data_IF_060039971958
#
_entry.id   IF_060039971958
#
_cell.length_a   1.000
_cell.length_b   1.000
_cell.length_c   1.000
_cell.angle_alpha   90.00
_cell.angle_beta   90.00
_cell.angle_gamma   90.00
#
_symmetry.space_group_name_H-M   'P 1'
#
loop_
_entity.id
_entity.type
_entity.pdbx_description
1 polymer ?
#
# COMPACT_ATOMS: atom_id res chain seq x y z
N UNK A 1 28.58 -2.25 6.17
CA UNK A 1 27.76 -0.95 6.46
C UNK A 1 28.39 0.21 8.30
N UNK A 2 28.06 1.17 8.13
CA UNK A 2 28.32 1.90 9.72
C UNK A 2 27.48 1.47 10.34
N UNK A 3 27.55 1.80 11.77
CA UNK A 3 26.96 1.48 12.93
C UNK A 3 25.46 2.27 13.24
N UNK A 4 25.94 3.68 12.33
CA UNK A 4 24.02 4.22 12.26
C UNK A 4 23.72 3.76 11.29
N UNK A 5 24.37 3.47 10.12
CA UNK A 5 22.99 2.90 9.22
C UNK A 5 22.36 1.92 9.59
N UNK A 6 23.32 0.80 10.18
CA UNK A 6 22.71 -0.38 11.00
C UNK A 6 21.42 -0.26 11.70
N UNK A 7 21.65 0.71 12.58
CA UNK A 7 20.73 1.39 13.12
C UNK A 7 19.95 2.11 12.73
N UNK A 8 19.55 2.45 11.46
CA UNK A 8 18.77 3.57 10.51
C UNK A 8 17.72 2.57 10.28
N UNK A 9 18.86 0.82 9.43
CA UNK A 9 17.62 0.35 8.96
C UNK A 9 17.11 -0.63 9.78
N UNK A 10 17.87 -0.90 11.24
CA UNK A 10 16.72 -1.40 12.05
C UNK A 10 15.26 -0.13 12.52
N UNK A 11 15.82 0.78 12.79
CA UNK A 11 14.71 1.54 12.66
C UNK A 11 13.52 1.21 11.62
N UNK A 12 14.03 1.46 10.17
CA UNK A 12 13.10 1.05 8.76
C UNK A 12 12.37 -0.07 8.84
N UNK A 13 13.01 -0.85 9.23
CA UNK A 13 11.91 -2.55 9.57
C UNK A 13 11.51 -2.10 10.85
N UNK A 14 11.22 -1.26 11.93
CA UNK A 14 10.65 -1.39 13.13
C UNK A 14 9.08 -0.42 12.71
N UNK A 15 10.02 0.81 12.14
CA UNK A 15 8.59 1.56 11.10
C UNK A 15 7.60 0.22 10.71
N UNK A 16 8.16 -0.03 9.71
CA UNK A 16 7.37 -1.43 8.56
C UNK A 16 6.36 -2.17 9.43
N UNK A 17 6.74 -2.73 10.95
CA UNK A 17 5.88 -3.47 11.76
C UNK A 17 4.73 -2.65 12.45
N UNK A 18 4.46 -1.28 11.91
CA UNK A 18 3.41 -0.54 12.06
C UNK A 18 2.36 -0.84 11.81
N UNK A 19 1.96 -1.46 10.57
CA UNK A 19 0.79 -1.87 9.22
C UNK A 19 0.33 -3.55 9.68
N UNK A 20 0.80 -3.97 11.06
CA UNK A 20 0.07 -4.81 11.79
C UNK A 20 -0.60 -4.25 12.21
N UNK A 21 -0.73 -2.91 13.23
CA UNK A 21 -1.66 -2.42 13.82
C UNK A 21 -2.25 -1.10 13.85
N UNK A 22 -1.88 -0.43 12.83
CA UNK A 22 -2.45 0.81 11.70
C UNK A 22 -3.08 0.31 10.56
N UNK A 23 -3.50 1.04 9.78
CA UNK A 23 -4.67 0.99 8.99
C UNK A 23 -3.50 1.53 7.87
N UNK A 24 -2.99 0.60 6.21
CA UNK A 24 -2.38 0.66 5.10
C UNK A 24 -2.65 1.82 4.92
N UNK A 25 -4.42 1.29 4.06
CA UNK A 25 -4.87 2.87 3.71
C UNK A 25 -6.72 3.09 3.89
N UNK A 26 -6.50 4.03 3.25
CA UNK A 26 -7.97 4.72 3.13
C UNK A 26 -8.74 5.12 2.07
N UNK A 27 -9.87 4.79 2.21
CA UNK A 27 -11.08 5.23 0.96
C UNK A 27 -11.62 6.31 1.87
N UNK A 28 -12.70 7.75 1.41
CA UNK A 28 -13.35 8.37 2.12
C UNK A 28 -14.45 8.21 0.53
N UNK A 29 -15.88 8.68 0.84
CA UNK A 29 -16.97 8.60 0.03
C UNK A 29 -17.63 9.84 0.37
N UNK A 30 -17.52 10.96 0.03
CA UNK A 30 -18.81 11.94 0.22
C UNK A 30 -19.81 11.69 -0.71
N UNK A 31 -20.66 11.11 -0.19
CA UNK A 31 -22.43 10.90 -1.08
C UNK A 31 -23.48 11.83 -0.56
N UNK A 32 -24.06 12.27 -1.48
CA UNK A 32 -25.86 13.34 -0.40
C UNK A 32 -26.81 12.21 0.13
N UNK A 33 -26.48 10.97 0.18
CA UNK A 33 -27.26 10.47 1.18
C UNK A 33 -26.36 9.90 2.58
N UNK A 34 -25.31 10.39 2.87
CA UNK A 34 -24.84 10.47 3.90
C UNK A 34 -23.49 11.41 4.23
N UNK A 35 -24.35 12.97 4.49
CA UNK A 35 -24.09 13.77 4.68
C UNK A 35 -22.63 13.67 5.71
N UNK A 36 -22.41 13.30 6.72
CA UNK A 36 -21.76 12.66 7.44
C UNK A 36 -20.29 12.14 6.92
N UNK A 37 -20.28 11.74 5.47
CA UNK A 37 -19.09 11.38 4.42
C UNK A 37 -19.10 9.53 5.42
N UNK A 38 -18.64 8.82 4.09
CA UNK A 38 -18.18 7.15 4.68
C UNK A 38 -16.71 7.14 4.52
N UNK A 39 -16.45 6.35 5.30
CA UNK A 39 -15.31 5.96 5.19
C UNK A 39 -15.13 4.52 5.33
N UNK A 40 -13.68 4.12 4.61
CA UNK A 40 -13.25 2.56 4.90
C UNK A 40 -12.13 2.43 4.61
N UNK A 41 -11.34 1.49 5.54
CA UNK A 41 -10.00 1.92 5.69
C UNK A 41 -9.29 0.11 5.24
N UNK A 42 -8.39 -0.09 4.32
CA UNK A 42 -7.27 -1.23 4.31
C UNK A 42 -6.40 -1.88 5.05
N UNK A 43 -6.48 -2.37 5.82
CA UNK A 43 -5.68 -3.06 6.76
C UNK A 43 -4.37 -4.18 6.22
N UNK A 44 -3.88 -4.92 6.67
CA UNK A 44 -2.96 -5.92 6.37
C UNK A 44 -3.55 -7.13 6.58
N UNK A 45 -4.61 -6.94 7.33
CA UNK A 45 -5.70 -8.81 7.30
C UNK A 45 -7.12 -8.42 6.60
N UNK A 46 -7.40 -7.36 6.56
CA UNK A 46 -8.77 -6.92 5.85
C UNK A 46 -9.98 -5.56 5.82
N UNK A 47 -10.73 -5.08 5.64
CA UNK A 47 -11.14 -4.00 5.38
C UNK A 47 -12.33 -3.48 6.38
N UNK A 48 -12.09 -2.91 7.22
CA UNK A 48 -12.90 -2.01 8.15
C UNK A 48 -13.71 -0.57 7.82
N UNK A 49 -14.26 -0.41 8.48
CA UNK A 49 -15.06 0.91 8.50
C UNK A 49 -16.65 0.91 7.95
N UNK A 50 -17.15 1.74 7.08
CA UNK A 50 -18.67 1.66 6.30
C UNK A 50 -18.61 0.68 5.42
N UNK A 51 -18.30 -0.13 5.20
CA UNK A 51 -18.45 -1.04 4.22
C UNK A 51 -19.86 -1.64 3.50
N UNK A 52 -20.63 -1.58 4.66
CA UNK A 52 -22.21 -2.15 4.23
C UNK A 52 -22.50 -0.64 3.52
N UNK A 53 -22.86 0.31 4.14
CA UNK A 53 -22.97 1.51 3.74
C UNK A 53 -22.38 1.66 2.14
N UNK A 54 -21.25 1.42 1.99
CA UNK A 54 -20.78 1.60 0.76
C UNK A 54 -21.22 0.53 -0.46
N UNK A 55 -21.69 -0.72 0.48
CA UNK A 55 -21.85 -2.07 -0.87
C UNK A 55 -23.36 -1.78 -1.01
N UNK A 56 -24.27 -0.71 -0.45
CA UNK A 56 -25.88 -0.26 -0.82
C UNK A 56 -25.50 0.84 -1.33
N UNK A 57 -24.34 1.51 -1.38
CA UNK A 57 -24.25 2.66 -2.43
C UNK A 57 -23.96 1.92 -4.13
N UNK A 58 -23.15 0.92 -3.94
CA UNK A 58 -22.72 0.17 -5.01
C UNK A 58 -23.83 -0.81 -5.77
N UNK A 59 -24.39 -1.33 -5.17
CA UNK A 59 -25.32 -2.31 -5.46
C UNK A 59 -26.48 -0.97 -6.91
N UNK A 60 -26.71 -0.01 -6.41
CA UNK A 60 -26.82 1.07 -7.54
C UNK A 60 -26.78 1.30 -8.75
N UNK A 61 -24.97 1.45 -8.41
CA UNK A 61 -24.51 1.76 -9.83
C UNK A 61 -23.76 0.59 -10.24
N UNK A 62 -24.27 -1.41 -10.04
CA UNK A 62 -24.08 -1.80 -10.57
C UNK A 62 -22.25 -2.63 -10.13
N UNK A 63 -21.98 -1.94 -9.21
CA UNK A 63 -20.40 -2.22 -8.40
C UNK A 63 -20.86 -3.83 -7.21
N UNK A 64 -19.97 -4.16 -7.40
CA UNK A 64 -19.78 -5.12 -7.03
C UNK A 64 -19.91 -5.21 -5.28
N UNK A 65 -20.08 -6.19 -4.48
CA UNK A 65 -20.35 -5.86 -2.96
C UNK A 65 -18.87 -5.79 -2.60
N UNK A 66 -18.09 -5.89 -1.70
CA UNK A 66 -17.16 -5.85 -1.19
C UNK A 66 -17.38 -6.97 -0.32
N UNK A 67 -16.56 -8.28 -0.28
CA UNK A 67 -17.29 -9.24 0.73
C UNK A 67 -15.35 -9.45 1.46
N UNK A 68 -15.10 -8.84 2.40
CA UNK A 68 -13.55 -9.15 2.97
C UNK A 68 -13.35 -10.75 2.98
N UNK A 69 -14.02 -11.36 2.91
CA UNK A 69 -13.98 -13.07 2.85
C UNK A 69 -13.28 -13.74 1.52
N UNK A 70 -13.71 -12.91 0.37
CA UNK A 70 -13.48 -12.83 -0.97
C UNK A 70 -11.72 -12.60 -1.41
N UNK A 71 -10.95 -11.21 -0.33
CA UNK A 71 -9.57 -11.44 -0.15
C UNK A 71 -8.55 -12.50 0.11
N UNK A 72 -8.41 -13.75 -0.72
CA UNK A 72 -7.47 -14.15 -0.22
C UNK A 72 -6.14 -13.69 0.33
N UNK A 73 -5.70 -12.39 -0.30
CA UNK A 73 -4.49 -11.52 -0.28
C UNK A 73 -4.45 -11.61 1.52
N UNK A 74 -5.84 -11.18 1.85
CA UNK A 74 -5.46 -11.04 3.61
C UNK A 74 -4.71 -11.89 4.34
N UNK A 75 -5.11 -13.31 3.79
CA UNK A 75 -4.90 -14.46 4.78
C UNK A 75 -3.27 -14.93 4.34
N UNK A 76 -2.62 -14.01 3.32
CA UNK A 76 -0.81 -14.44 2.78
C UNK A 76 -0.79 -13.07 2.98
N UNK A 77 -0.95 -12.35 2.31
CA UNK A 77 -0.41 -10.66 3.00
C UNK A 77 0.65 -10.56 4.48
N UNK A 78 -0.20 -10.78 5.88
CA UNK A 78 0.74 -10.92 6.76
C UNK A 78 1.69 -11.90 6.84
N UNK A 79 1.87 -12.56 6.27
CA UNK A 79 3.02 -13.87 6.44
C UNK A 79 3.90 -12.97 5.58
N UNK A 80 3.51 -12.59 4.00
CA UNK A 80 4.64 -12.22 3.05
C UNK A 80 5.03 -11.54 3.86
N UNK A 81 4.76 -10.12 4.14
CA UNK A 81 5.01 -9.06 4.31
C UNK A 81 6.19 -9.18 5.41
N UNK A 82 5.73 -9.94 6.60
CA UNK A 82 6.54 -10.25 7.55
C UNK A 82 8.04 -10.49 7.74
N UNK A 83 8.01 -11.73 6.55
CA UNK A 83 9.35 -12.50 5.86
C UNK A 83 10.19 -11.27 5.58
N UNK A 84 9.85 -9.85 4.70
CA UNK A 84 10.10 -8.91 3.84
C UNK A 84 10.41 -8.15 5.49
N UNK A 85 9.86 -7.70 6.71
CA UNK A 85 10.28 -7.05 7.58
C UNK A 85 11.59 -8.00 8.33
N UNK A 86 11.77 -9.12 8.66
CA UNK A 86 12.35 -9.83 8.95
C UNK A 86 14.02 -9.79 8.34
N UNK A 87 13.77 -9.56 7.12
CA UNK A 87 15.06 -9.84 5.74
C UNK A 87 15.71 -8.10 6.14
N UNK A 88 14.91 -7.13 6.82
CA UNK A 88 15.01 -5.97 7.16
C UNK A 88 15.83 -5.83 8.21
N UNK A 89 15.50 -6.24 9.48
CA UNK A 89 16.52 -6.84 10.53
C UNK A 89 17.31 -7.57 10.26
N UNK A 90 17.34 -8.73 9.46
CA UNK A 90 18.47 -9.65 8.78
C UNK A 90 20.36 -8.39 8.28
N UNK A 91 19.52 -7.52 7.55
CA UNK A 91 20.61 -6.61 6.37
C UNK A 91 20.75 -5.51 7.90
N UNK A 92 19.96 -4.87 8.59
CA UNK A 92 20.35 -4.30 9.84
C UNK A 92 21.51 -5.06 10.76
N UNK A 93 21.02 -6.55 11.58
CA UNK A 93 22.17 -7.27 11.64
C UNK A 93 23.67 -7.86 11.11
N UNK A 94 23.32 -8.05 9.80
CA UNK A 94 24.64 -8.10 9.07
C UNK A 94 25.64 -7.17 8.75
N UNK A 95 24.89 -5.97 8.28
CA UNK A 95 25.07 -4.82 8.27
C UNK A 95 25.87 -4.81 6.35
N UNK A 96 25.56 -5.31 5.50
CA UNK A 96 25.94 -5.86 3.82
C UNK A 96 25.39 -5.08 3.35
N UNK A 97 25.73 -3.96 2.40
CA UNK A 97 25.58 -3.74 1.34
C UNK A 97 24.58 -3.98 0.23
N UNK A 98 24.85 -5.23 0.11
CA UNK A 98 24.54 -6.03 -0.75
C UNK A 98 23.08 -6.73 -0.39
N UNK A 99 23.01 -7.04 0.91
CA UNK A 99 21.16 -7.48 1.25
C UNK A 99 20.62 -6.43 1.41
N UNK A 100 21.36 -4.83 1.42
CA UNK A 100 20.43 -3.88 1.40
C UNK A 100 19.46 -3.51 0.03
N UNK A 101 20.51 -4.01 -1.10
CA UNK A 101 20.29 -3.75 -2.13
C UNK A 101 19.27 -4.70 -2.86
N UNK A 102 19.09 -5.76 -2.14
CA UNK A 102 18.18 -6.93 -2.37
C UNK A 102 17.09 -6.92 -1.52
N UNK A 103 17.26 -6.04 -0.44
CA UNK A 103 15.45 -6.14 0.53
C UNK A 103 14.58 -4.68 -0.49
N UNK A 104 15.98 -3.68 -0.55
CA UNK A 104 15.06 -2.72 -1.57
C UNK A 104 14.50 -3.44 -2.47
N UNK A 105 15.08 -3.84 -3.49
CA UNK A 105 14.56 -4.65 -4.72
C UNK A 105 13.24 -5.29 -4.14
N UNK A 106 13.34 -6.03 -3.25
CA UNK A 106 11.85 -6.89 -2.51
C UNK A 106 10.47 -5.76 -2.34
N UNK A 107 10.94 -4.47 -1.42
CA UNK A 107 10.31 -3.49 -0.92
C UNK A 107 9.71 -2.93 -1.98
N UNK A 108 10.40 -2.70 -3.16
CA UNK A 108 9.81 -1.87 -4.11
C UNK A 108 9.34 -2.75 -4.97
N UNK A 109 9.82 -3.78 -5.52
CA UNK A 109 8.88 -5.17 -5.71
C UNK A 109 7.82 -5.85 -5.41
N UNK A 110 7.37 -5.51 -3.85
CA UNK A 110 6.04 -5.57 -3.49
C UNK A 110 5.18 -4.67 -3.58
N UNK A 111 6.02 -3.44 -3.64
CA UNK A 111 4.77 -1.90 -3.38
C UNK A 111 4.36 -2.22 -4.77
N UNK A 112 4.90 -1.78 -5.70
CA UNK A 112 4.72 -1.94 -7.09
C UNK A 112 3.34 -3.32 -7.43
N UNK A 113 3.52 -4.44 -6.77
CA UNK A 113 2.77 -6.04 -7.47
C UNK A 113 1.76 -5.21 -6.69
N UNK A 114 1.35 -4.96 -5.14
CA UNK A 114 0.31 -4.22 -4.51
C UNK A 114 -0.32 -3.13 -4.74
N UNK A 115 0.00 -2.08 -5.39
CA UNK A 115 -0.64 -1.14 -6.26
C UNK A 115 -1.09 -1.42 -7.75
N UNK A 116 -0.31 -2.23 -8.16
CA UNK A 116 -0.76 -2.94 -9.40
C UNK A 116 -2.56 -3.57 -8.93
N UNK A 117 -2.09 -4.57 -8.22
CA UNK A 117 -3.36 -5.59 -7.27
C UNK A 117 -4.79 -4.38 -7.26
N UNK A 118 -3.81 -3.46 -6.11
CA UNK A 118 -5.35 -2.64 -5.88
C UNK A 118 -6.13 -1.98 -7.37
N UNK A 119 -5.07 -1.39 -8.01
CA UNK A 119 -5.76 -1.40 -8.85
C UNK A 119 -6.23 -1.82 -9.93
N UNK A 120 -6.17 -3.00 -10.43
CA UNK A 120 -7.42 -4.03 -10.66
C UNK A 120 -8.40 -4.25 -10.12
N UNK A 121 -8.19 -4.32 -8.66
CA UNK A 121 -9.64 -3.97 -7.85
C UNK A 121 -10.72 -3.16 -8.63
N UNK A 122 -9.95 -1.59 -8.27
CA UNK A 122 -10.85 -0.48 -9.02
C UNK A 122 -11.18 -0.64 -9.87
N UNK A 123 -10.55 -1.35 -11.36
CA UNK A 123 -11.29 -1.92 -12.09
C UNK A 123 -11.84 -2.30 -12.42
N UNK A 124 -12.09 -3.59 -12.03
CA UNK A 124 -12.95 -4.45 -11.60
C UNK A 124 -14.34 -4.51 -11.51
N UNK A 125 -13.92 -3.53 -10.42
CA UNK A 125 -15.49 -2.76 -9.51
C UNK A 125 -16.31 -1.87 -10.40
N UNK A 126 -14.92 -0.83 -10.96
CA UNK A 126 -15.42 0.15 -12.08
C UNK A 126 -16.04 -0.19 -12.93
N UNK A 127 -16.13 -1.15 -14.04
CA UNK A 127 -15.86 -1.61 -15.15
C UNK A 127 -16.62 -2.78 -15.35
N UNK A 128 -16.74 -3.81 -14.49
CA UNK A 128 -17.82 -4.97 -14.92
C UNK A 128 -19.06 -4.90 -13.97
N UNK A 129 -19.83 -4.06 -14.34
CA UNK A 129 -21.11 -3.11 -13.70
C UNK A 129 -22.24 -4.34 -14.21
N UNK A 130 -22.95 -4.38 -13.02
CA UNK A 130 -24.51 -5.01 -13.30
C UNK A 130 -25.14 -4.26 -14.58
N UNK A 131 -25.55 -4.96 -15.67
CA UNK A 131 -26.32 -4.96 -16.11
C UNK A 131 -27.71 -4.50 -16.37
N UNK A 132 -28.55 -4.68 -15.09
CA UNK A 132 -29.46 -4.52 -14.13
C UNK A 132 -29.06 -3.52 -13.51
N UNK A 133 -28.58 -2.59 -12.60
CA UNK A 133 -28.17 -1.71 -11.81
C UNK A 133 -29.72 -0.87 -11.93
N UNK A 134 -30.12 -0.17 -10.63
CA UNK A 134 -31.11 0.50 -11.04
C UNK A 134 -30.69 1.80 -11.85
N UNK A 135 -29.01 2.37 -11.64
CA UNK A 135 -28.67 4.18 -11.96
C UNK A 135 -27.34 3.60 -13.47
N UNK A 136 -27.58 3.68 -14.10
CA UNK A 136 -26.89 3.78 -15.63
C UNK A 136 -26.72 4.61 -16.37
N UNK A 137 -25.56 5.10 -16.34
CA UNK A 137 -25.43 6.26 -17.53
C UNK A 137 -24.18 5.47 -18.71
N UNK A 138 -25.09 5.98 -19.96
CA UNK A 138 -24.16 5.10 -20.67
C UNK A 138 -22.79 5.63 -21.52
N UNK A 139 -21.84 4.48 -21.19
CA UNK A 139 -20.04 4.97 -21.76
C UNK A 139 -19.79 5.17 -20.21
N UNK A 140 -20.10 5.50 -18.94
CA UNK A 140 -19.24 5.91 -17.99
C UNK A 140 -19.32 4.44 -17.02
N UNK A 141 -17.92 4.95 -16.60
CA UNK A 141 -17.69 3.92 -15.42
C UNK A 141 -17.39 4.29 -14.30
N UNK A 142 -17.36 3.38 -13.18
CA UNK A 142 -17.30 4.05 -11.67
C UNK A 142 -16.08 3.74 -11.01
N UNK A 143 -14.93 3.66 -12.02
CA UNK A 143 -13.60 3.08 -11.43
C UNK A 143 -13.17 4.40 -10.55
N UNK A 144 -12.82 3.45 -8.81
CA UNK A 144 -12.05 4.95 -8.14
C UNK A 144 -10.70 5.40 -8.15
N UNK A 145 -10.32 6.50 -7.44
CA UNK A 145 -9.16 6.41 -7.83
C UNK A 145 -8.01 5.75 -6.99
N UNK A 146 -6.64 5.55 -7.42
CA UNK A 146 -5.88 4.78 -6.83
C UNK A 146 -5.05 5.78 -5.76
N UNK A 147 -5.02 6.89 -6.12
CA UNK A 147 -5.05 7.86 -5.37
C UNK A 147 -5.64 9.29 -5.72
N UNK A 148 -5.97 10.06 -4.65
CA UNK A 148 -6.30 11.26 -4.96
C UNK A 148 -8.07 11.52 -4.72
N UNK A 149 -8.49 12.14 -5.57
CA UNK A 149 -10.10 12.46 -5.15
C UNK A 149 -10.65 11.99 -6.77
N UNK A 150 -11.96 11.81 -6.99
CA UNK A 150 -12.31 11.58 -8.27
C UNK A 150 -13.53 11.71 -8.19
N UNK A 151 -13.99 13.02 -8.68
CA UNK A 151 -15.69 12.66 -8.50
C UNK A 151 -16.40 11.39 -10.15
N UNK A 152 -17.43 10.93 -9.02
CA UNK A 152 -18.07 9.60 -9.64
C UNK A 152 -19.28 9.70 -10.02
N UNK A 153 -20.14 10.24 -10.64
CA UNK A 153 -22.01 11.01 -10.41
C UNK A 153 -21.59 11.81 -10.07
N UNK A 154 -22.89 11.84 -8.40
CA UNK A 154 -22.86 12.81 -7.69
C UNK A 154 -22.25 12.13 -5.92
N UNK A 155 -21.02 11.67 -6.28
CA UNK A 155 -20.20 10.95 -4.81
C UNK A 155 -19.02 11.54 -5.38
N UNK A 156 -18.37 11.94 -4.48
CA UNK A 156 -16.52 11.92 -4.77
C UNK A 156 -16.04 11.30 -3.72
N UNK A 157 -14.84 10.33 -4.85
CA UNK A 157 -14.40 9.24 -4.20
C UNK A 157 -12.85 9.78 -3.66
N UNK A 158 -12.33 9.58 -2.70
CA UNK A 158 -10.97 10.06 -2.47
C UNK A 158 -9.99 8.68 -2.10
N UNK A 159 -9.06 8.67 -2.23
CA UNK A 159 -7.75 7.51 -1.44
C UNK A 159 -6.51 7.57 -1.34
N UNK A 160 -6.11 7.40 -0.11
CA UNK A 160 -4.74 8.04 0.57
C UNK A 160 -4.19 6.77 1.08
N UNK A 161 -2.81 6.73 1.07
CA UNK A 161 -1.79 6.18 2.34
C UNK A 161 -2.69 6.39 3.25
N UNK A 162 -3.20 5.57 4.10
CA UNK A 162 -2.99 6.08 5.55
C UNK A 162 -2.00 5.92 6.95
N UNK A 163 -2.02 5.97 8.24
CA UNK A 163 -0.85 6.42 8.70
C UNK A 163 -0.01 4.70 8.95
N UNK A 164 -0.50 3.86 8.83
CA UNK A 164 0.67 2.70 8.54
C UNK A 164 1.24 2.73 6.82
N UNK A 165 0.69 3.21 6.01
CA UNK A 165 0.79 3.35 5.10
C UNK A 165 2.08 4.22 4.73
N UNK A 166 1.82 5.80 5.43
CA UNK A 166 3.06 6.18 5.73
C UNK A 166 4.40 6.15 6.52
N UNK A 167 3.91 5.28 7.43
CA UNK A 167 5.38 4.91 8.17
C UNK A 167 6.21 4.06 7.66
N UNK A 168 5.49 3.09 6.52
CA UNK A 168 6.20 2.35 5.71
C UNK A 168 6.59 3.23 4.65
N UNK A 169 6.52 3.86 4.26
CA UNK A 169 6.82 5.07 2.81
C UNK A 169 8.64 5.12 3.72
N UNK A 170 7.78 5.68 4.89
CA UNK A 170 9.08 6.55 6.02
C UNK A 170 10.10 5.37 6.15
N UNK A 171 9.95 4.33 6.22
CA UNK A 171 10.67 2.96 6.62
C UNK A 171 11.43 3.16 5.65
N UNK A 172 10.61 2.85 4.12
CA UNK A 172 11.60 3.09 2.91
C UNK A 172 12.28 4.09 2.39
N UNK A 173 12.05 5.03 2.53
CA UNK A 173 12.94 6.22 2.40
C UNK A 173 14.40 6.45 3.23
N UNK A 174 14.14 5.80 4.12
CA UNK A 174 14.94 5.94 5.21
C UNK A 174 16.06 4.72 5.11
N UNK A 175 15.66 3.33 4.31
CA UNK A 175 16.71 2.20 3.80
C UNK A 175 17.04 2.67 2.41
N UNK A 176 16.22 3.46 1.67
CA UNK A 176 17.13 4.43 0.04
C UNK A 176 18.14 5.34 0.53
N UNK A 177 17.88 5.78 1.80
CA UNK A 177 18.76 6.90 1.94
C UNK A 177 20.14 6.34 2.71
N UNK A 178 19.99 5.18 3.44
CA UNK A 178 21.26 4.83 3.85
C UNK A 178 21.84 4.12 2.94
N UNK A 179 21.45 3.24 1.88
CA UNK A 179 21.84 2.68 0.53
C UNK A 179 22.84 3.75 -0.19
N UNK A 180 22.17 4.95 0.24
CA UNK A 180 22.78 6.10 -1.30
C UNK A 180 23.58 6.44 -0.31
N UNK A 181 23.94 6.62 0.89
CA UNK A 181 24.91 7.01 1.16
C UNK A 181 26.34 6.24 1.76
N UNK A 182 25.97 4.41 1.68
CA UNK A 182 26.67 3.86 1.25
C UNK A 182 27.49 3.24 0.56
N UNK A 183 26.56 3.77 -0.48
CA UNK A 183 27.00 3.45 -2.21
C UNK A 183 28.17 5.29 -2.00
N UNK A 184 27.70 5.91 -1.96
CA UNK A 184 28.40 7.25 -2.12
C UNK A 184 29.99 6.51 -1.42
N UNK A 185 30.00 6.85 -0.03
CA UNK A 185 31.43 6.33 0.58
C UNK A 185 31.95 5.11 0.25
N UNK A 186 31.54 3.58 -0.58
CA UNK A 186 31.77 3.07 -1.49
C UNK A 186 32.87 3.60 -2.72
N UNK A 187 32.48 4.52 -3.31
CA UNK A 187 32.83 5.09 -4.55
C UNK A 187 33.82 6.53 -4.16
N UNK A 188 34.16 6.72 -2.82
CA UNK A 188 35.22 7.80 -2.36
C UNK A 188 36.34 6.97 -1.93
N UNK A 189 36.59 5.83 -1.68
CA UNK A 189 37.67 5.37 -1.02
C UNK A 189 38.52 5.08 -2.57
N UNK A 190 39.78 5.54 -2.35
CA UNK A 190 40.83 4.63 -3.38
C UNK A 190 41.21 3.30 -3.38
N UNK A 191 40.42 2.89 -4.93
CA UNK A 191 40.43 1.62 -5.15
C UNK A 191 42.07 1.31 -4.83
N UNK A 192 42.31 0.51 -4.26
CA UNK A 192 43.35 -0.17 -3.97
C UNK A 192 43.79 -1.36 -5.02
N UNK A 193 44.81 -0.67 -5.83
CA UNK A 193 44.73 -1.22 -6.87
C UNK A 193 45.88 -2.69 -6.82
N UNK A 194 45.36 -3.71 -7.04
CA UNK A 194 46.51 -4.73 -6.94
C UNK A 194 46.98 -4.80 -8.25
N UNK A 195 48.18 -4.69 -7.41
CA UNK A 195 49.20 -5.13 -8.52
C UNK A 195 49.47 -6.77 -7.90
#
# INVERSE_FOLDING_TARGET
MKSTSKILICISALLMLSIYVLPLWRIVLEAPQYPEGLEMQIWLTGITGNVDQINGLNHYIGMKHIVVENFWEFKVLPYLYGAIVLIGFLVAWKGSVKLLWVWLGILLAFTVFGLVDFYLWEYDYGHNLDPTAAIKVEGMTYQPPLIGYKQLLNFLAGSFPDIGGILVGIGGLIAAGVLYIENKRKNSLPRKSLI
#
